data_IF_742310547116
#
_entry.id   IF_742310547116
#
_cell.length_a   1.000
_cell.length_b   1.000
_cell.length_c   1.000
_cell.angle_alpha   90.00
_cell.angle_beta   90.00
_cell.angle_gamma   90.00
#
_symmetry.space_group_name_H-M   'P 1'
#
loop_
_entity.id
_entity.type
_entity.pdbx_description
1 polymer ?
#
# COMPACT_ATOMS: atom_id res chain seq x y z
N UNK A 1 -1.70 8.52 -0.10
CA UNK A 1 -0.83 7.35 0.95
C UNK A 1 0.03 6.42 0.54
N UNK A 2 1.21 6.01 1.05
CA UNK A 2 1.80 5.04 1.38
C UNK A 2 0.85 3.43 1.54
N UNK A 3 1.33 2.52 0.76
CA UNK A 3 1.34 0.94 1.03
C UNK A 3 2.78 0.57 1.60
N UNK A 4 2.74 -0.09 2.74
CA UNK A 4 4.06 -0.13 2.57
C UNK A 4 3.66 -2.20 3.77
N UNK A 5 4.63 -2.52 3.12
CA UNK A 5 5.03 -4.63 3.88
C UNK A 5 6.59 -4.69 4.37
N UNK A 6 6.51 -5.74 5.33
CA UNK A 6 8.06 -6.52 5.35
C UNK A 6 8.15 -5.91 6.94
N UNK A 7 9.01 -5.97 7.53
CA UNK A 7 10.24 -6.61 9.36
C UNK A 7 11.63 -5.61 8.92
N UNK A 8 12.32 -5.74 10.06
CA UNK A 8 13.66 -5.49 10.11
C UNK A 8 14.18 -6.08 9.20
N UNK A 9 14.12 -7.67 8.36
CA UNK A 9 14.99 -8.08 7.79
C UNK A 9 14.55 -7.83 6.31
N UNK A 10 13.58 -7.06 5.75
CA UNK A 10 13.57 -6.71 4.62
C UNK A 10 11.89 -5.75 4.44
N UNK A 11 12.18 -4.44 4.15
CA UNK A 11 10.63 -3.96 3.73
C UNK A 11 10.38 -2.92 2.66
N UNK A 12 9.53 -2.42 1.90
CA UNK A 12 9.36 -1.87 1.12
C UNK A 12 7.85 -0.83 1.20
N UNK A 13 7.97 0.18 0.55
CA UNK A 13 6.61 1.12 0.79
C UNK A 13 6.63 1.60 -0.74
N UNK A 14 5.21 2.12 -0.96
CA UNK A 14 4.85 2.79 -2.80
C UNK A 14 3.67 4.31 -2.69
N UNK A 15 3.67 4.79 -3.41
CA UNK A 15 2.75 5.85 -2.93
C UNK A 15 1.44 5.22 -3.79
N UNK A 16 0.29 4.86 -3.78
CA UNK A 16 -0.99 4.92 -4.24
C UNK A 16 -1.99 6.00 -4.06
N UNK A 17 -2.34 6.04 -5.22
CA UNK A 17 -4.11 7.12 -5.23
C UNK A 17 -4.86 6.32 -5.06
N UNK A 18 -5.58 5.21 -4.94
CA UNK A 18 -6.60 4.57 -5.17
C UNK A 18 -6.57 3.10 -3.80
N UNK A 19 -7.71 3.66 -3.31
CA UNK A 19 -8.08 2.64 -2.24
C UNK A 19 -9.47 3.36 -1.62
N UNK A 20 -10.25 2.66 -0.37
CA UNK A 20 -11.52 2.83 -0.21
C UNK A 20 -11.44 2.42 1.79
N UNK A 21 -12.07 2.86 2.14
CA UNK A 21 -12.41 2.33 3.59
C UNK A 21 -13.77 1.74 3.35
N UNK A 22 -13.89 0.98 4.52
CA UNK A 22 -15.91 0.56 5.00
C UNK A 22 -15.84 -0.75 5.29
N UNK A 23 -16.67 -1.84 5.63
CA UNK A 23 -17.69 -2.56 6.83
C UNK A 23 -16.50 -3.66 5.29
N UNK A 24 -16.26 -5.06 5.58
CA UNK A 24 -16.40 -6.04 4.63
C UNK A 24 -16.50 -7.19 5.87
N UNK A 25 -17.18 -8.48 5.99
CA UNK A 25 -17.22 -9.52 6.70
C UNK A 25 -17.86 -9.27 8.10
N UNK A 26 -18.35 -7.65 8.41
CA UNK A 26 -18.42 -7.13 9.90
C UNK A 26 -17.44 -6.72 10.89
N UNK A 27 -16.18 -6.50 9.44
CA UNK A 27 -14.85 -5.79 9.97
C UNK A 27 -15.12 -4.58 9.29
N UNK A 28 -14.80 -3.53 9.81
CA UNK A 28 -13.81 -2.09 9.33
C UNK A 28 -12.60 -2.82 8.75
N UNK A 29 -12.61 -2.29 7.15
CA UNK A 29 -11.35 -2.81 6.02
C UNK A 29 -11.00 -1.59 5.28
N UNK A 30 -9.92 -1.78 4.91
CA UNK A 30 -9.52 -0.90 4.11
C UNK A 30 -9.33 -2.02 2.59
N UNK A 31 -9.55 -1.05 1.78
CA UNK A 31 -9.63 -1.75 0.21
C UNK A 31 -7.98 -0.75 -0.39
N UNK A 32 -6.85 -1.33 -0.69
CA UNK A 32 -5.85 -0.75 -1.62
C UNK A 32 -5.67 -1.80 -3.16
N UNK A 33 -4.82 -0.78 -3.92
CA UNK A 33 -4.42 -1.65 -5.18
C UNK A 33 -2.99 -1.56 -5.83
N UNK A 34 -2.47 -2.67 -5.72
CA UNK A 34 -1.44 -2.64 -6.36
C UNK A 34 -0.96 -3.62 -7.70
N UNK A 35 -0.57 -2.64 -8.23
CA UNK A 35 0.20 -3.03 -9.94
C UNK A 35 1.48 -4.26 -10.24
N UNK A 36 1.42 -4.85 -10.76
CA UNK A 36 1.49 -6.27 -10.34
C UNK A 36 3.23 -5.82 -11.00
N UNK A 37 4.16 -4.99 -11.40
CA UNK A 37 5.05 -4.37 -11.69
C UNK A 37 5.83 -3.58 -9.94
N UNK A 38 4.81 -3.51 -9.32
CA UNK A 38 5.46 -2.33 -7.83
C UNK A 38 5.82 -3.73 -7.28
N UNK A 39 7.24 -3.60 -6.68
CA UNK A 39 7.87 -4.38 -5.67
C UNK A 39 7.68 -4.56 -3.99
N UNK A 40 6.83 -3.57 -4.15
CA UNK A 40 5.81 -3.45 -2.83
C UNK A 40 5.14 -4.92 -2.82
N UNK A 41 4.32 -5.17 -3.86
CA UNK A 41 3.51 -6.36 -4.02
C UNK A 41 4.13 -7.59 -3.54
N UNK A 42 5.36 -7.98 -3.49
CA UNK A 42 6.06 -8.71 -3.22
C UNK A 42 6.31 -8.78 -1.32
N UNK A 43 5.91 -7.74 -0.69
CA UNK A 43 6.40 -7.72 0.31
C UNK A 43 4.72 -8.15 1.18
N UNK A 44 3.88 -7.45 -0.03
CA UNK A 44 2.49 -7.72 0.78
C UNK A 44 2.00 -8.96 0.69
N UNK A 45 2.79 -9.81 -0.43
CA UNK A 45 2.15 -11.11 -0.48
C UNK A 45 2.79 -11.66 0.11
N UNK A 46 3.94 -12.13 0.78
CA UNK A 46 4.62 -12.59 1.73
C UNK A 46 4.42 -12.13 3.11
N UNK A 47 3.95 -11.39 3.47
CA UNK A 47 3.29 -11.07 4.74
C UNK A 47 1.64 -10.84 4.95
N UNK A 48 1.62 -11.22 6.04
CA UNK A 48 0.19 -10.99 6.27
C UNK A 48 -0.36 -10.06 6.83
N UNK A 49 0.57 -9.14 7.17
CA UNK A 49 0.19 -7.76 7.18
C UNK A 49 0.74 -6.20 6.22
N UNK A 50 -0.16 -5.35 6.58
CA UNK A 50 0.72 -4.05 5.70
C UNK A 50 0.04 -2.67 6.39
N UNK A 51 0.15 -1.89 5.98
CA UNK A 51 0.09 -0.47 6.54
C UNK A 51 -0.14 0.45 5.61
N UNK A 52 -0.88 1.40 5.88
CA UNK A 52 -1.43 2.50 5.11
C UNK A 52 -1.43 3.96 5.71
N UNK A 53 -0.24 4.43 5.25
CA UNK A 53 0.40 5.27 5.99
C UNK A 53 0.12 6.93 5.25
N UNK A 54 -0.49 8.20 6.03
CA UNK A 54 -0.54 9.52 5.54
C UNK A 54 0.43 10.80 5.98
N UNK A 55 1.12 11.17 5.33
CA UNK A 55 2.37 12.37 5.28
C UNK A 55 1.55 13.42 5.03
N UNK A 56 0.43 14.14 5.09
CA UNK A 56 -0.03 15.00 4.65
C UNK A 56 0.48 16.15 3.65
N UNK A 57 0.86 17.31 3.27
CA UNK A 57 1.07 17.81 2.46
C UNK A 57 2.72 17.93 1.85
N UNK A 58 3.44 16.73 2.51
CA UNK A 58 4.50 15.98 2.07
C UNK A 58 4.68 15.31 0.68
N UNK A 59 4.44 16.44 -0.32
CA UNK A 59 4.51 15.60 -1.98
C UNK A 59 5.89 15.06 -2.25
N UNK A 60 6.81 15.33 -1.42
CA UNK A 60 8.22 14.66 -2.00
C UNK A 60 8.21 13.36 -1.30
N UNK A 61 7.92 12.87 -0.46
CA UNK A 61 7.70 11.54 0.07
C UNK A 61 7.15 10.63 -0.99
N UNK A 62 5.88 11.50 -1.20
CA UNK A 62 4.72 10.66 -2.44
C UNK A 62 5.41 10.56 -3.64
N UNK A 63 6.01 12.02 -4.21
CA UNK A 63 6.89 11.84 -5.55
C UNK A 63 8.21 10.45 -5.49
N UNK A 64 9.00 10.66 -4.47
CA UNK A 64 9.61 9.74 -4.33
C UNK A 64 9.16 8.18 -4.12
N UNK A 65 8.52 7.99 -3.35
CA UNK A 65 8.15 6.35 -2.94
C UNK A 65 7.06 5.98 -4.38
N UNK A 66 6.47 7.12 -4.92
CA UNK A 66 5.95 6.78 -6.50
C UNK A 66 6.31 6.69 -7.57
N UNK A 67 7.70 7.20 -7.86
CA UNK A 67 8.32 7.36 -9.03
C UNK A 67 9.42 6.54 -9.03
N UNK A 68 10.48 5.90 -7.55
CA UNK A 68 11.50 5.28 -8.04
C UNK A 68 11.21 3.64 -7.25
N UNK A 69 11.71 2.63 -7.72
CA UNK A 69 11.49 0.92 -7.34
C UNK A 69 12.60 0.92 -5.75
N UNK A 70 12.21 0.27 -5.59
CA UNK A 70 12.80 -0.30 -4.05
C UNK A 70 13.77 -0.99 -3.99
N UNK A 71 13.70 -1.60 -5.71
CA UNK A 71 14.72 -3.01 -5.87
C UNK A 71 16.20 -2.66 -6.45
N UNK A 72 16.03 -0.97 -6.97
CA UNK A 72 17.30 -0.10 -7.19
C UNK A 72 17.81 0.72 -5.84
N UNK A 73 16.83 1.12 -5.42
CA UNK A 73 17.36 2.08 -4.60
C UNK A 73 16.34 1.76 -2.95
N UNK A 74 17.27 2.27 -2.04
CA UNK A 74 16.90 2.54 -0.81
C UNK A 74 15.73 3.92 -0.56
N UNK A 75 14.15 3.86 -0.63
CA UNK A 75 13.50 4.55 -0.93
C UNK A 75 13.10 5.21 0.47
N UNK A 76 12.96 4.59 1.86
CA UNK A 76 13.38 5.32 3.09
C UNK A 76 14.71 6.32 3.27
N UNK A 77 15.61 5.71 3.26
CA UNK A 77 16.67 6.92 3.13
C UNK A 77 16.44 8.02 1.95
N UNK A 78 16.32 7.54 0.79
CA UNK A 78 16.08 8.75 -0.50
C UNK A 78 14.64 9.61 0.77
N UNK A 79 13.34 9.35 0.68
CA UNK A 79 12.85 9.81 1.15
C UNK A 79 12.74 10.53 2.66
N UNK A 80 13.38 10.47 3.09
CA UNK A 80 13.68 10.73 4.82
C UNK A 80 12.72 9.95 5.74
N UNK A 81 12.40 8.79 5.31
CA UNK A 81 11.49 8.04 6.43
C UNK A 81 11.90 7.37 7.30
N UNK A 82 11.50 7.50 8.87
CA UNK A 82 12.26 6.80 9.61
C UNK A 82 11.09 5.69 9.72
N UNK A 83 12.05 3.88 9.53
CA UNK A 83 11.08 2.96 9.74
C UNK A 83 10.85 2.95 11.15
N UNK A 84 9.76 2.46 11.44
CA UNK A 84 9.10 2.33 12.92
C UNK A 84 8.59 0.43 12.28
N UNK A 85 8.45 -0.45 13.63
CA UNK A 85 8.57 -1.83 12.96
C UNK A 85 7.50 -2.21 13.88
N UNK A 86 6.62 -2.62 14.22
CA UNK A 86 5.40 -2.94 15.08
C UNK A 86 4.17 -3.53 14.91
N UNK A 87 3.49 -4.38 15.29
CA UNK A 87 2.42 -5.22 15.13
C UNK A 87 2.39 -5.71 13.45
N UNK A 88 3.80 -6.51 13.29
CA UNK A 88 3.89 -7.92 12.32
C UNK A 88 4.44 -6.42 11.24
N UNK A 89 4.44 -5.56 11.00
CA UNK A 89 4.59 -4.86 9.85
C UNK A 89 5.68 -3.56 9.63
N UNK A 90 5.65 -2.93 8.72
CA UNK A 90 6.18 -1.07 9.19
C UNK A 90 5.66 -0.36 8.42
N UNK A 91 5.64 0.85 9.71
CA UNK A 91 5.25 2.12 8.66
C UNK A 91 6.62 3.21 9.67
N UNK A 92 5.99 4.89 9.13
CA UNK A 92 7.63 5.28 9.08
C UNK A 92 6.63 6.71 9.93
N UNK A 93 8.16 6.72 11.26
CA UNK A 93 7.56 7.43 12.22
C UNK A 93 7.02 9.31 11.95
N UNK A 94 7.10 9.26 10.32
CA UNK A 94 6.46 10.69 9.97
C UNK A 94 5.11 10.77 9.16
N UNK A 95 4.75 9.94 9.43
CA UNK A 95 3.43 9.65 9.26
C UNK A 95 2.53 10.20 10.05
N UNK A 96 1.69 11.08 9.70
CA UNK A 96 0.36 11.46 10.44
C UNK A 96 -0.59 10.84 10.88
N UNK A 97 -0.70 9.68 10.17
CA UNK A 97 -1.78 8.40 10.14
C UNK A 97 -1.72 7.33 10.11
N UNK A 98 -1.41 6.40 10.52
CA UNK A 98 -1.26 4.69 9.86
C UNK A 98 -2.22 3.94 10.44
N UNK A 99 -2.49 2.85 9.57
CA UNK A 99 -3.51 2.26 9.76
C UNK A 99 -2.91 0.78 9.31
N UNK A 100 -2.56 -0.15 10.46
CA UNK A 100 -2.28 -1.41 10.18
C UNK A 100 -3.41 -2.50 10.25
N UNK A 101 -3.63 -2.70 8.45
CA UNK A 101 -4.11 -3.76 8.04
C UNK A 101 -3.69 -5.34 8.29
N UNK A 102 -4.44 -6.69 8.54
CA UNK A 102 -4.20 -7.78 8.64
C UNK A 102 -4.98 -8.26 7.11
N UNK A 103 -4.41 -8.51 5.70
CA UNK A 103 -4.55 -8.92 4.54
C UNK A 103 -6.06 -10.09 5.15
N UNK A 104 -7.42 -9.58 4.57
CA UNK A 104 -8.27 -11.09 3.84
C UNK A 104 -8.34 -11.61 2.52
N UNK A 105 -8.26 -10.72 1.73
CA UNK A 105 -8.60 -10.59 0.40
C UNK A 105 -7.63 -10.42 -0.46
N UNK A 106 -7.16 -10.93 -1.36
CA UNK A 106 -5.93 -10.60 -2.83
C UNK A 106 -6.82 -11.27 -3.84
N UNK A 107 -6.86 -9.99 -4.71
CA UNK A 107 -7.37 -10.99 -6.20
C UNK A 107 -7.09 -9.79 -7.22
N UNK A 108 -6.56 -10.53 -8.41
CA UNK A 108 -5.59 -9.82 -9.41
C UNK A 108 -7.05 -9.45 -10.22
N UNK A 109 -7.50 -8.20 -10.44
CA UNK A 109 -8.75 -7.49 -11.11
C UNK A 109 -8.74 -8.57 -12.65
N UNK A 110 -9.63 -8.72 -12.88
CA UNK A 110 -9.80 -9.59 -14.51
C UNK A 110 -10.80 -8.60 -15.35
N UNK A 111 -10.31 -8.50 -16.39
CA UNK A 111 -10.66 -7.44 -17.45
C UNK A 111 -12.44 -7.50 -18.01
N UNK A 112 -12.76 -9.35 -17.97
CA UNK A 112 -14.45 -9.51 -18.09
C UNK A 112 -14.71 -9.35 -16.73
N UNK A 113 -14.61 -8.45 -15.50
CA UNK A 113 -15.64 -8.07 -14.77
C UNK A 113 -15.22 -6.70 -14.71
N UNK A 114 -15.03 -5.74 -15.83
CA UNK A 114 -15.29 -4.32 -15.74
C UNK A 114 -16.62 -4.31 -17.06
N UNK A 115 -17.59 -3.91 -16.20
CA UNK A 115 -18.79 -3.39 -17.01
C UNK A 115 -18.90 -2.20 -18.06
N UNK A 116 -17.95 -1.35 -17.61
CA UNK A 116 -17.68 -0.35 -18.40
C UNK A 116 -16.30 -0.60 -18.83
N UNK A 117 -15.97 -0.96 -20.42
CA UNK A 117 -14.52 -0.83 -20.70
C UNK A 117 -13.52 0.34 -20.88
N UNK A 118 -14.19 1.31 -20.58
CA UNK A 118 -13.03 2.79 -20.65
C UNK A 118 -12.06 2.90 -19.46
N UNK A 119 -12.24 2.45 -18.60
CA UNK A 119 -11.01 2.08 -17.15
C UNK A 119 -9.55 1.72 -18.13
N UNK A 120 -10.14 0.27 -19.12
CA UNK A 120 -9.09 -1.02 -19.66
C UNK A 120 -8.37 0.13 -20.62
N UNK A 121 -9.44 0.82 -21.52
CA UNK A 121 -7.94 1.52 -22.03
C UNK A 121 -7.64 2.99 -21.94
N UNK A 122 -7.99 3.84 -20.78
CA UNK A 122 -7.25 4.80 -20.17
C UNK A 122 -6.20 4.46 -19.16
N UNK A 123 -6.10 3.63 -18.84
CA UNK A 123 -5.77 3.07 -17.34
C UNK A 123 -4.57 2.07 -17.74
N UNK A 124 -4.56 1.00 -18.43
CA UNK A 124 -4.26 -0.31 -18.39
C UNK A 124 -3.96 -0.79 -20.03
N UNK A 125 -2.15 -1.47 -19.77
CA UNK A 125 -1.81 -1.87 -21.13
C UNK A 125 -1.12 -3.51 -20.78
N UNK A 126 -2.28 -4.51 -19.89
CA UNK A 126 -2.31 -5.50 -19.71
C UNK A 126 -1.29 -6.00 -18.57
N UNK A 127 -1.96 -5.22 -17.22
CA UNK A 127 -1.39 -4.75 -16.52
C UNK A 127 -1.77 -4.68 -15.15
N UNK A 128 -2.74 -5.47 -15.13
CA UNK A 128 -3.97 -5.06 -14.19
C UNK A 128 -3.77 -5.35 -12.52
N UNK A 129 -4.32 -4.27 -11.84
CA UNK A 129 -3.85 -4.32 -10.17
C UNK A 129 -4.26 -5.50 -9.79
N UNK A 130 -3.34 -5.76 -8.69
CA UNK A 130 -4.07 -6.81 -7.31
C UNK A 130 -4.95 -5.84 -6.16
N UNK A 131 -6.15 -6.15 -6.24
CA UNK A 131 -7.26 -5.50 -4.98
C UNK A 131 -6.84 -6.48 -4.01
N UNK A 132 -6.55 -5.69 -2.69
CA UNK A 132 -5.94 -6.16 -1.21
C UNK A 132 -6.89 -5.31 -0.58
N UNK A 133 -7.80 -6.39 0.32
CA UNK A 133 -8.63 -6.03 1.65
C UNK A 133 -8.44 -6.56 2.43
N UNK A 134 -8.04 -5.32 3.35
CA UNK A 134 -7.15 -5.76 4.87
C UNK A 134 -8.00 -5.51 5.95
N UNK A 135 -8.33 -6.24 7.32
CA UNK A 135 -9.55 -5.86 8.19
C UNK A 135 -8.30 -4.65 9.30
N UNK A 136 -8.44 -3.60 9.38
CA UNK A 136 -8.30 -2.55 10.65
C UNK A 136 -8.03 -3.37 11.62
N UNK A 137 -6.69 -3.16 12.35
CA UNK A 137 -6.57 -4.27 13.30
C UNK A 137 -6.29 -2.75 14.47
N UNK A 138 -5.29 -1.62 13.53
CA UNK A 138 -4.96 -0.46 14.31
C UNK A 138 -4.87 0.42 13.66
N UNK A 139 -5.63 1.73 14.45
CA UNK A 139 -4.99 3.31 14.03
C UNK A 139 -4.48 4.05 15.04
N UNK A 140 -3.36 4.76 14.69
CA UNK A 140 -2.22 5.68 15.31
C UNK A 140 -2.36 6.64 14.26
N UNK A 141 -2.46 8.18 15.18
CA UNK A 141 -2.26 9.27 15.03
C UNK A 141 -1.55 10.03 15.45
N UNK A 142 -0.40 10.59 14.95
CA UNK A 142 0.47 11.43 15.54
C UNK A 142 -0.02 12.38 16.26
N UNK A 143 0.44 12.77 17.42
CA UNK A 143 -0.10 14.16 18.30
C UNK A 143 0.74 15.57 17.78
#
# INVERSE_FOLDING_TARGET
MLVAAGDKNGYNMMTASWGFAGEMWGNDCMLTVIRPQRYTLEFVDKNDYFTLSFYGDNKQVHKICGTKSGRDVNKAELAQLTPVFSDGTVYFDEARLVIICRKQYVQKMEESCFTDKAPLDKWYNGDLHYMIIGKIEKVLVKK
#
